data_IF_873501160608
#
_entry.id   IF_873501160608
#
_cell.length_a   1.000
_cell.length_b   1.000
_cell.length_c   1.000
_cell.angle_alpha   90.00
_cell.angle_beta   90.00
_cell.angle_gamma   90.00
#
_symmetry.space_group_name_H-M   'P 1'
#
loop_
_entity.id
_entity.type
_entity.pdbx_description
1 polymer ?
#
# COMPACT_ATOMS: atom_id res chain seq x y z
N UNK A 1 38.63 51.33 -37.37
CA UNK A 1 37.97 51.90 -37.06
C UNK A 1 36.85 52.77 -37.53
N UNK A 2 35.43 53.06 -36.96
CA UNK A 2 34.51 52.91 -36.26
C UNK A 2 33.11 53.86 -36.37
N UNK A 3 31.99 53.10 -35.96
CA UNK A 3 30.78 53.78 -35.82
C UNK A 3 29.83 53.71 -37.37
N UNK A 4 28.71 52.80 -37.86
CA UNK A 4 27.67 53.47 -38.71
C UNK A 4 27.09 52.58 -38.87
N UNK A 5 25.95 52.07 -37.77
CA UNK A 5 24.49 51.46 -37.84
C UNK A 5 24.23 51.12 -36.55
N UNK A 6 23.69 51.97 -35.67
CA UNK A 6 22.75 52.20 -34.77
C UNK A 6 21.59 52.99 -35.14
N UNK A 7 20.25 52.52 -34.49
CA UNK A 7 19.42 53.73 -35.22
C UNK A 7 18.40 52.53 -36.31
N UNK A 8 17.97 51.81 -36.85
CA UNK A 8 16.46 51.11 -37.38
C UNK A 8 16.23 50.04 -36.84
N UNK A 9 16.36 49.37 -35.43
CA UNK A 9 16.05 48.39 -35.18
C UNK A 9 14.88 48.59 -34.06
N UNK A 10 14.28 49.11 -33.08
CA UNK A 10 13.49 49.42 -31.99
C UNK A 10 12.03 50.06 -32.02
N UNK A 11 11.62 50.25 -33.57
CA UNK A 11 10.51 50.59 -33.59
C UNK A 11 9.46 49.85 -33.74
N UNK A 12 9.73 48.66 -34.06
CA UNK A 12 8.57 47.48 -34.67
C UNK A 12 7.87 46.64 -33.49
N UNK A 13 8.58 46.18 -32.18
CA UNK A 13 8.15 45.33 -31.16
C UNK A 13 7.44 46.26 -30.11
N UNK A 14 6.58 47.98 -30.24
CA UNK A 14 6.12 48.01 -29.17
C UNK A 14 5.08 48.30 -29.50
N UNK A 15 4.51 47.68 -31.01
CA UNK A 15 2.65 48.08 -30.78
C UNK A 15 2.42 46.63 -31.13
N UNK A 16 2.73 45.60 -30.79
CA UNK A 16 2.31 44.30 -31.03
C UNK A 16 1.94 44.05 -29.10
N UNK A 17 1.96 44.82 -28.11
CA UNK A 17 1.81 44.95 -26.82
C UNK A 17 1.02 45.24 -26.59
N UNK A 18 -0.12 46.42 -27.42
CA UNK A 18 -1.68 46.74 -27.17
C UNK A 18 -3.05 45.99 -27.58
N UNK A 19 -2.52 45.02 -27.90
CA UNK A 19 -4.36 43.98 -27.96
C UNK A 19 -3.84 42.64 -26.57
N UNK A 20 -3.64 43.68 -25.59
CA UNK A 20 -4.46 42.84 -24.03
C UNK A 20 -6.04 42.90 -24.14
N UNK A 21 -6.64 42.01 -24.79
CA UNK A 21 -8.45 41.62 -24.87
C UNK A 21 -8.19 41.15 -23.02
N UNK A 22 -9.42 41.45 -22.59
CA UNK A 22 -9.47 41.48 -21.09
C UNK A 22 -10.44 39.88 -21.33
N UNK A 23 -9.70 39.11 -20.78
CA UNK A 23 -9.85 37.60 -20.87
C UNK A 23 -10.51 37.75 -19.35
N UNK A 24 -11.88 38.39 -19.73
CA UNK A 24 -12.37 37.85 -18.22
C UNK A 24 -12.45 36.70 -17.54
N UNK A 25 -11.79 36.23 -17.06
CA UNK A 25 -11.87 34.52 -15.97
C UNK A 25 -13.26 34.71 -15.26
N UNK A 26 -14.15 34.18 -16.17
CA UNK A 26 -15.22 34.06 -15.98
C UNK A 26 -14.56 32.68 -14.68
N UNK A 27 -15.28 32.58 -13.40
CA UNK A 27 -15.41 32.50 -12.46
C UNK A 27 -15.44 30.89 -12.39
N UNK A 28 -14.63 29.86 -13.06
CA UNK A 28 -15.21 28.42 -13.25
C UNK A 28 -15.63 27.97 -12.00
N UNK A 29 -16.70 28.02 -11.91
CA UNK A 29 -17.43 26.86 -10.70
C UNK A 29 -16.13 25.95 -10.30
N UNK A 30 -15.79 26.02 -8.68
CA UNK A 30 -15.33 25.58 -8.03
C UNK A 30 -15.86 23.83 -8.05
N UNK A 31 -14.81 22.99 -8.75
CA UNK A 31 -14.75 21.44 -9.19
C UNK A 31 -15.18 21.15 -7.93
N UNK A 32 -16.93 20.81 -7.94
CA UNK A 32 -16.88 19.57 -6.85
C UNK A 32 -16.25 18.61 -6.52
N UNK A 33 -16.05 18.18 -5.41
CA UNK A 33 -15.34 16.81 -4.89
C UNK A 33 -15.84 15.62 -5.60
N UNK A 34 -15.22 14.77 -6.18
CA UNK A 34 -15.84 13.45 -6.94
C UNK A 34 -16.88 12.95 -6.28
N UNK A 35 -17.94 12.13 -7.04
CA UNK A 35 -19.20 11.97 -6.40
C UNK A 35 -18.88 10.99 -5.09
N UNK A 36 -19.13 11.40 -4.34
CA UNK A 36 -19.64 10.46 -2.78
C UNK A 36 -20.58 9.11 -3.42
N UNK A 37 -20.25 8.73 -4.54
CA UNK A 37 -21.48 7.65 -4.85
C UNK A 37 -20.90 6.56 -5.74
N UNK A 38 -19.55 6.06 -5.18
CA UNK A 38 -18.56 5.28 -5.13
C UNK A 38 -17.99 4.77 -4.88
N UNK A 39 -17.63 3.42 -4.74
CA UNK A 39 -16.62 2.55 -3.39
C UNK A 39 -15.45 3.04 -4.12
N UNK A 40 -14.14 3.25 -3.16
CA UNK A 40 -12.73 3.61 -3.17
C UNK A 40 -12.06 2.71 -3.50
N UNK A 41 -12.42 1.54 -3.25
CA UNK A 41 -11.67 0.30 -4.59
C UNK A 41 -13.07 -0.77 -4.75
N UNK A 42 -13.08 -1.36 -5.65
CA UNK A 42 -13.74 -3.03 -5.75
C UNK A 42 -13.41 -3.68 -4.31
N UNK A 43 -14.42 -4.73 -3.78
CA UNK A 43 -13.78 -5.68 -2.56
C UNK A 43 -13.13 -6.74 -3.51
N UNK A 44 -12.02 -7.00 -2.41
CA UNK A 44 -10.91 -7.98 -2.56
C UNK A 44 -11.20 -8.84 -1.77
N UNK A 45 -10.65 -10.19 -1.88
CA UNK A 45 -10.63 -11.09 -0.83
C UNK A 45 -9.62 -11.66 0.06
N UNK A 46 -9.82 -11.85 1.10
CA UNK A 46 -8.34 -12.37 1.81
C UNK A 46 -8.54 -12.99 2.94
N UNK A 47 -7.68 -13.66 3.48
CA UNK A 47 -7.66 -14.76 4.87
C UNK A 47 -8.71 -15.85 4.66
N UNK A 48 -8.36 -16.61 3.24
CA UNK A 48 -9.67 -17.65 3.10
C UNK A 48 -9.27 -18.87 4.20
N UNK A 49 -10.22 -19.82 5.29
CA UNK A 49 -10.50 -20.57 5.55
C UNK A 49 -10.99 -22.02 4.99
N UNK A 50 -11.12 -23.33 5.29
CA UNK A 50 -12.12 -24.39 4.60
C UNK A 50 -12.76 -24.47 4.42
N UNK A 51 -13.63 -23.08 4.67
CA UNK A 51 -15.82 -23.01 4.81
C UNK A 51 -15.40 -21.28 5.05
N UNK A 52 -14.52 -20.08 4.90
CA UNK A 52 -14.53 -19.04 4.92
C UNK A 52 -14.00 -18.63 4.09
N UNK A 53 -13.97 -16.52 3.79
CA UNK A 53 -13.45 -15.88 3.14
C UNK A 53 -13.56 -14.55 3.65
N UNK A 54 -12.37 -14.10 4.00
CA UNK A 54 -12.80 -12.38 4.20
C UNK A 54 -13.29 -11.77 3.16
N UNK A 55 -14.26 -10.58 3.28
CA UNK A 55 -13.88 -9.45 1.76
C UNK A 55 -13.86 -7.83 2.32
N UNK A 56 -13.89 -7.61 1.80
CA UNK A 56 -12.75 -5.89 2.11
C UNK A 56 -13.00 -5.05 1.19
N UNK A 57 -13.54 -4.15 1.66
CA UNK A 57 -13.73 -2.77 0.55
C UNK A 57 -13.69 -1.33 1.36
N UNK A 58 -13.16 -0.26 0.17
CA UNK A 58 -12.99 1.13 1.52
C UNK A 58 -13.76 1.89 0.66
N UNK A 59 -14.05 2.79 1.42
CA UNK A 59 -14.82 4.10 0.92
C UNK A 59 -14.17 5.72 1.53
N UNK A 60 -14.90 6.76 1.19
CA UNK A 60 -14.09 7.99 1.51
C UNK A 60 -15.69 8.11 2.34
N UNK A 61 -16.51 7.50 3.04
CA UNK A 61 -17.51 7.74 4.49
C UNK A 61 -17.64 6.84 4.82
N UNK A 62 -17.64 7.26 6.31
CA UNK A 62 -18.05 6.00 7.41
C UNK A 62 -19.40 5.34 7.39
N UNK A 63 -20.53 5.95 6.15
CA UNK A 63 -21.11 5.39 5.85
C UNK A 63 -22.47 4.74 7.41
N UNK A 64 -23.77 4.57 7.02
CA UNK A 64 -24.64 3.81 8.04
C UNK A 64 -24.78 2.00 8.24
N UNK A 65 -24.30 1.70 6.92
CA UNK A 65 -24.63 0.09 7.08
C UNK A 65 -23.89 0.15 6.13
N UNK A 66 -22.70 -1.20 5.66
CA UNK A 66 -22.18 -2.19 5.52
C UNK A 66 -22.67 -3.37 5.11
N UNK A 67 -22.55 -4.24 3.94
CA UNK A 67 -22.73 -5.63 4.07
C UNK A 67 -22.32 -6.34 2.80
N UNK A 68 -22.21 -7.73 2.83
CA UNK A 68 -22.32 -8.63 1.83
C UNK A 68 -23.40 -8.94 1.43
N UNK A 69 -23.69 -9.64 0.29
CA UNK A 69 -24.62 -10.52 -0.20
C UNK A 69 -23.51 -11.75 -0.88
N UNK A 70 -24.16 -12.71 -1.08
CA UNK A 70 -23.41 -13.74 -1.45
C UNK A 70 -24.54 -15.28 -1.63
N UNK A 71 -23.79 -16.01 -2.23
CA UNK A 71 -24.45 -17.42 -2.70
C UNK A 71 -24.91 -17.60 -4.36
N UNK A 72 -25.47 -19.00 -4.64
CA UNK A 72 -25.18 -19.00 -5.87
C UNK A 72 -26.45 -17.89 -6.43
N UNK A 73 -27.78 -17.07 -6.10
CA UNK A 73 -28.37 -16.43 -5.87
C UNK A 73 -28.41 -15.00 -4.98
N UNK A 74 -27.05 -14.59 -4.40
CA UNK A 74 -26.89 -13.57 -3.66
C UNK A 74 -27.87 -13.59 -2.38
N UNK A 75 -28.21 -15.07 -2.03
CA UNK A 75 -29.43 -14.81 -0.73
C UNK A 75 -28.78 -14.71 0.66
N UNK A 76 -27.87 -14.88 0.67
CA UNK A 76 -27.10 -14.47 2.17
C UNK A 76 -26.28 -13.48 2.72
N UNK A 77 -26.97 -13.03 3.65
CA UNK A 77 -26.36 -11.74 3.57
C UNK A 77 -25.39 -11.44 4.86
N UNK A 78 -24.05 -11.12 5.22
CA UNK A 78 -23.53 -10.37 6.58
C UNK A 78 -23.26 -8.85 6.63
N UNK A 79 -23.34 -8.23 7.52
CA UNK A 79 -23.45 -7.24 7.97
C UNK A 79 -21.14 -6.90 8.28
N UNK A 80 -20.80 -6.01 7.77
CA UNK A 80 -19.40 -5.90 8.01
C UNK A 80 -18.87 -4.81 8.99
N UNK A 81 -17.78 -5.48 9.52
CA UNK A 81 -17.33 -4.57 10.55
C UNK A 81 -16.65 -3.36 9.68
N UNK A 82 -16.84 -2.21 10.31
CA UNK A 82 -16.00 -0.74 9.45
C UNK A 82 -14.91 -0.05 10.51
N UNK A 83 -14.09 -0.12 10.13
CA UNK A 83 -12.42 0.91 11.03
C UNK A 83 -12.31 2.05 9.98
N UNK A 84 -11.64 2.77 10.76
CA UNK A 84 -10.92 3.97 9.85
C UNK A 84 -9.75 3.90 9.76
N UNK A 85 -9.00 4.40 8.91
CA UNK A 85 -7.52 4.08 8.78
C UNK A 85 -6.84 4.98 9.54
N UNK A 86 -5.84 4.91 10.45
CA UNK A 86 -5.48 6.20 11.75
C UNK A 86 -4.24 6.74 10.82
N UNK A 87 -3.45 6.78 9.85
CA UNK A 87 -2.44 7.20 9.12
C UNK A 87 -2.17 7.64 7.79
N UNK A 88 -3.58 7.03 6.67
CA UNK A 88 -3.48 7.91 5.44
C UNK A 88 -3.56 9.43 5.47
N UNK A 89 -3.01 9.85 4.25
CA UNK A 89 -2.78 11.21 4.24
C UNK A 89 -2.60 11.64 2.92
N UNK A 90 -2.65 12.54 2.45
CA UNK A 90 -1.97 13.22 1.02
C UNK A 90 -0.94 14.43 1.71
N UNK A 91 -0.22 14.77 0.24
CA UNK A 91 0.41 15.69 0.30
C UNK A 91 0.60 16.33 -1.03
N UNK A 92 1.40 17.59 -0.99
CA UNK A 92 1.90 17.90 -2.39
C UNK A 92 1.99 17.30 -3.80
N UNK A 93 2.85 16.11 -3.02
CA UNK A 93 3.89 15.39 -4.08
C UNK A 93 2.60 14.16 -4.55
N UNK A 94 1.14 14.10 -3.93
CA UNK A 94 0.17 13.17 -4.04
C UNK A 94 -0.10 13.56 -5.47
N UNK A 95 -0.49 12.35 -6.28
CA UNK A 95 -0.74 12.80 -7.91
C UNK A 95 -2.28 12.95 -8.09
N UNK A 96 -3.31 13.81 -7.56
CA UNK A 96 -4.61 13.34 -7.66
C UNK A 96 -4.69 15.02 -7.87
N UNK A 97 -6.02 15.13 -7.92
CA UNK A 97 -7.07 16.47 -8.98
C UNK A 97 -6.15 17.60 -8.32
N UNK A 98 -6.46 17.59 -6.56
CA UNK A 98 -5.95 19.01 -5.74
C UNK A 98 -4.80 18.02 -4.72
N UNK A 99 -3.94 18.29 -4.97
CA UNK A 99 -3.32 18.19 -4.02
C UNK A 99 -2.70 19.12 -2.80
N UNK A 100 -2.79 18.85 -1.44
CA UNK A 100 -2.53 19.52 -0.23
C UNK A 100 -1.18 20.17 -0.35
N UNK A 101 -0.79 21.21 0.27
CA UNK A 101 0.47 21.71 0.18
C UNK A 101 1.18 21.07 1.59
N UNK A 102 0.59 20.66 2.78
CA UNK A 102 1.01 20.45 3.48
C UNK A 102 0.23 18.52 3.78
N UNK A 103 0.91 17.78 4.84
CA UNK A 103 0.21 16.84 5.25
C UNK A 103 -0.85 16.90 5.46
N UNK A 104 -1.94 16.11 5.08
CA UNK A 104 -3.39 16.29 5.33
C UNK A 104 -3.74 15.04 5.88
N UNK A 105 -4.55 14.86 6.36
CA UNK A 105 -5.54 13.08 6.59
C UNK A 105 -6.26 13.39 5.32
N UNK A 106 -6.40 12.02 5.05
CA UNK A 106 -7.31 11.69 4.17
C UNK A 106 -8.51 10.57 4.55
N UNK A 107 -9.87 10.60 4.83
CA UNK A 107 -10.50 9.92 5.69
C UNK A 107 -11.05 8.97 4.67
N UNK A 108 -10.54 7.93 4.68
CA UNK A 108 -11.10 6.70 4.68
C UNK A 108 -11.64 5.30 5.47
N UNK A 109 -12.40 4.86 4.83
CA UNK A 109 -12.74 3.68 6.05
C UNK A 109 -12.70 2.26 5.34
N UNK A 110 -12.93 1.61 6.04
CA UNK A 110 -12.23 -0.09 5.75
C UNK A 110 -13.60 -1.10 6.12
N UNK A 111 -14.24 -1.74 5.32
CA UNK A 111 -14.98 -2.34 5.73
C UNK A 111 -14.56 -3.89 5.74
N UNK A 112 -14.99 -4.94 6.67
CA UNK A 112 -14.75 -6.26 6.30
C UNK A 112 -15.76 -7.22 6.70
N UNK A 113 -16.19 -8.09 5.93
CA UNK A 113 -17.20 -9.16 6.15
C UNK A 113 -16.82 -10.57 6.04
N UNK A 114 -17.09 -11.45 6.32
CA UNK A 114 -16.83 -12.80 6.77
C UNK A 114 -17.98 -13.61 6.03
N UNK A 115 -17.43 -13.96 4.56
CA UNK A 115 -18.93 -14.94 3.84
C UNK A 115 -18.36 -16.62 4.92
N UNK A 116 -19.29 -17.20 5.12
CA UNK A 116 -19.36 -18.56 6.00
C UNK A 116 -20.25 -19.68 5.00
N UNK A 117 -19.83 -21.17 5.49
CA UNK A 117 -20.60 -22.11 5.24
C UNK A 117 -20.16 -22.51 3.40
N UNK A 118 -19.33 -21.86 3.50
CA UNK A 118 -18.85 -22.43 1.64
C UNK A 118 -18.03 -23.42 1.98
N UNK A 119 -18.21 -24.00 0.65
CA UNK A 119 -17.64 -25.33 0.34
C UNK A 119 -16.53 -25.33 -0.75
N UNK A 120 -15.20 -26.01 -0.24
CA UNK A 120 -13.89 -25.82 -1.01
C UNK A 120 -14.08 -26.28 -2.60
N UNK A 121 -13.37 -25.78 -2.83
CA UNK A 121 -13.16 -25.59 -4.62
C UNK A 121 -14.69 -25.55 -5.05
N UNK A 122 -15.73 -24.71 -4.57
CA UNK A 122 -16.88 -24.32 -5.66
C UNK A 122 -16.71 -22.42 -5.50
N UNK A 123 -16.55 -22.08 -6.63
CA UNK A 123 -17.12 -20.30 -6.66
C UNK A 123 -18.71 -20.61 -6.10
N UNK A 124 -18.62 -19.17 -5.60
CA UNK A 124 -20.29 -18.65 -5.33
C UNK A 124 -20.10 -17.19 -5.78
N UNK A 125 -21.22 -16.73 -6.40
CA UNK A 125 -20.96 -15.34 -6.89
C UNK A 125 -21.53 -14.60 -5.15
N UNK A 126 -20.60 -13.05 -5.41
CA UNK A 126 -20.86 -12.12 -4.21
C UNK A 126 -21.01 -10.69 -4.58
N UNK A 127 -21.31 -9.78 -3.75
CA UNK A 127 -21.65 -8.23 -3.96
C UNK A 127 -20.84 -7.29 -2.85
N UNK A 128 -20.80 -6.06 -2.74
CA UNK A 128 -20.76 -5.32 -1.38
C UNK A 128 -21.70 -4.44 -1.67
N UNK A 129 -22.40 -3.98 -0.49
CA UNK A 129 -23.49 -2.62 -0.79
C UNK A 129 -22.66 -2.14 0.63
N UNK A 130 -22.44 -0.60 0.30
CA UNK A 130 -22.50 0.53 1.44
C UNK A 130 -23.64 1.09 1.51
N UNK A 131 -24.34 1.73 2.53
CA UNK A 131 -25.33 2.54 2.32
C UNK A 131 -24.43 3.95 3.03
N UNK A 132 -25.04 5.27 2.45
CA UNK A 132 -24.86 6.18 3.26
C UNK A 132 -26.04 7.06 3.05
N UNK A 133 -26.80 7.43 4.16
CA UNK A 133 -28.10 7.83 4.33
C UNK A 133 -29.06 7.13 3.35
N UNK A 134 -29.84 7.95 2.63
CA UNK A 134 -30.24 7.12 1.50
C UNK A 134 -29.58 6.96 0.21
N UNK A 135 -28.67 6.76 0.02
CA UNK A 135 -27.83 6.44 -1.44
C UNK A 135 -27.37 5.14 -0.98
N UNK A 136 -27.64 4.10 -1.89
CA UNK A 136 -26.84 2.78 -1.81
C UNK A 136 -25.49 2.43 -3.52
N UNK A 137 -24.61 2.20 -2.85
CA UNK A 137 -23.69 1.97 -3.42
C UNK A 137 -23.20 0.43 -3.63
N UNK A 138 -23.26 -0.40 -4.71
CA UNK A 138 -23.08 -1.65 -4.84
C UNK A 138 -21.94 -2.10 -5.49
N UNK A 139 -20.97 -3.14 -5.52
CA UNK A 139 -20.09 -3.28 -6.67
C UNK A 139 -20.99 -3.90 -7.64
N UNK A 140 -20.00 -4.81 -8.70
CA UNK A 140 -20.45 -5.77 -9.57
C UNK A 140 -20.44 -7.03 -8.96
N UNK A 141 -20.98 -7.78 -9.36
CA UNK A 141 -21.22 -9.36 -9.01
C UNK A 141 -19.34 -9.96 -9.30
N UNK A 142 -18.86 -10.39 -8.14
CA UNK A 142 -17.78 -10.78 -8.25
C UNK A 142 -18.03 -12.49 -7.66
N UNK A 143 -16.91 -13.28 -7.73
CA UNK A 143 -16.86 -14.90 -7.43
C UNK A 143 -15.79 -14.83 -6.37
N UNK A 144 -16.41 -15.47 -5.47
CA UNK A 144 -15.71 -16.04 -3.78
C UNK A 144 -15.74 -18.04 -3.89
N UNK A 145 -14.35 -18.19 -3.38
CA UNK A 145 -14.80 -19.37 -2.52
C UNK A 145 -13.59 -19.81 -1.41
N UNK A 146 -14.03 -21.05 -0.31
CA UNK A 146 -12.98 -20.78 0.82
C UNK A 146 -11.82 -21.28 -0.39
N UNK A 147 -10.82 -22.23 0.90
CA UNK A 147 -9.71 -22.67 0.48
C UNK A 147 -9.61 -23.84 -0.34
N UNK A 148 -8.99 -24.25 -1.21
CA UNK A 148 -9.03 -25.73 -1.95
C UNK A 148 -8.78 -26.64 -1.05
N UNK A 149 -9.43 -27.64 -1.28
CA UNK A 149 -8.84 -28.93 -0.80
C UNK A 149 -7.14 -29.41 -1.43
N UNK A 150 -7.19 -30.29 -0.66
CA UNK A 150 -5.70 -30.84 -0.86
C UNK A 150 -5.65 -31.56 -2.84
N UNK A 151 -4.53 -31.66 -3.32
CA UNK A 151 -4.69 -32.46 -4.54
C UNK A 151 -5.05 -31.33 -5.89
N UNK A 152 -5.61 -30.18 -5.22
CA UNK A 152 -6.60 -29.14 -6.24
C UNK A 152 -5.26 -29.02 -6.99
N UNK A 153 -5.69 -28.38 -8.69
CA UNK A 153 -4.62 -27.80 -9.40
C UNK A 153 -4.77 -26.68 -9.20
N UNK A 154 -4.07 -25.80 -8.70
CA UNK A 154 -3.68 -24.54 -8.64
C UNK A 154 -2.94 -23.29 -9.60
N UNK A 155 -3.90 -22.52 -9.95
CA UNK A 155 -2.81 -21.21 -10.71
C UNK A 155 -2.36 -19.55 -9.72
N UNK A 156 -1.48 -19.83 -9.24
CA UNK A 156 -1.24 -19.04 -8.34
C UNK A 156 -0.35 -17.81 -9.06
N UNK A 157 -0.63 -16.43 -9.01
CA UNK A 157 -0.23 -15.17 -9.91
C UNK A 157 1.02 -14.97 -8.20
N UNK A 158 2.11 -15.38 -8.59
CA UNK A 158 3.39 -14.69 -7.78
C UNK A 158 4.19 -13.34 -8.18
N UNK A 159 4.11 -12.14 -7.18
CA UNK A 159 4.21 -11.01 -7.82
C UNK A 159 5.08 -9.96 -6.52
N UNK A 160 5.47 -8.82 -7.10
CA UNK A 160 6.15 -7.84 -5.75
C UNK A 160 6.60 -6.78 -6.74
N UNK A 161 7.10 -5.66 -5.68
CA UNK A 161 7.46 -5.03 -6.39
C UNK A 161 6.78 -4.05 -6.76
N UNK A 162 5.49 -3.78 -6.85
CA UNK A 162 4.66 -3.11 -7.60
C UNK A 162 4.91 -1.91 -7.81
N UNK A 163 4.97 -1.12 -6.44
CA UNK A 163 5.12 0.48 -6.34
C UNK A 163 4.70 1.77 -7.52
N UNK A 164 3.86 1.42 -7.64
CA UNK A 164 3.14 2.16 -8.90
C UNK A 164 3.86 2.24 -10.31
N UNK A 165 4.76 0.99 -10.20
CA UNK A 165 5.81 0.95 -11.57
C UNK A 165 4.75 0.81 -12.93
N UNK A 166 5.68 1.52 -14.01
CA UNK A 166 5.00 2.05 -15.16
C UNK A 166 4.35 0.57 -16.02
N UNK A 167 5.24 -0.77 -15.27
CA UNK A 167 4.60 -1.65 -16.01
C UNK A 167 3.93 -2.68 -15.79
N UNK A 168 3.68 -2.04 -13.95
CA UNK A 168 2.87 -2.84 -13.30
C UNK A 168 1.57 -3.25 -14.19
N UNK A 169 1.00 -2.15 -14.57
CA UNK A 169 -0.59 -2.32 -14.87
C UNK A 169 -0.76 -3.01 -15.91
N UNK A 170 0.63 -2.86 -17.32
CA UNK A 170 0.53 -3.70 -18.31
C UNK A 170 1.15 -5.27 -18.07
N UNK A 171 1.66 -5.38 -17.23
CA UNK A 171 2.09 -6.91 -16.50
C UNK A 171 0.47 -7.90 -15.96
N UNK A 172 0.11 -6.89 -15.32
CA UNK A 172 -1.25 -7.49 -14.80
C UNK A 172 -2.22 -7.75 -16.28
N UNK A 173 -2.32 -6.32 -17.20
CA UNK A 173 -3.45 -6.99 -18.18
C UNK A 173 -2.77 -8.42 -18.96
N UNK A 174 -1.69 -8.03 -18.87
CA UNK A 174 -1.32 -9.86 -19.72
C UNK A 174 -2.12 -10.83 -18.93
N UNK A 175 -1.60 -10.91 -17.61
CA UNK A 175 -1.78 -12.09 -16.67
C UNK A 175 -3.06 -12.46 -16.75
N UNK A 176 -4.11 -11.56 -16.96
CA UNK A 176 -5.50 -11.89 -17.44
C UNK A 176 -5.89 -11.58 -18.82
N UNK A 177 -5.09 -11.86 -19.73
CA UNK A 177 -4.86 -11.70 -20.98
C UNK A 177 -4.66 -13.47 -21.35
N UNK A 178 -3.59 -13.73 -20.58
CA UNK A 178 -3.39 -15.50 -20.80
C UNK A 178 -3.89 -16.61 -19.67
N UNK A 179 -4.04 -16.38 -18.87
CA UNK A 179 -4.61 -16.94 -17.65
C UNK A 179 -6.38 -17.01 -17.43
N UNK A 180 -7.49 -17.84 -17.66
CA UNK A 180 -8.42 -17.08 -17.60
C UNK A 180 -9.19 -16.82 -16.08
N UNK A 181 -8.37 -18.01 -14.70
CA UNK A 181 -8.80 -18.20 -13.84
C UNK A 181 -7.04 -17.89 -12.63
N UNK A 182 -7.42 -16.91 -11.86
CA UNK A 182 -6.13 -17.18 -10.98
C UNK A 182 -6.90 -17.33 -9.33
N UNK A 183 -6.21 -18.25 -8.89
CA UNK A 183 -6.79 -19.02 -7.56
C UNK A 183 -6.52 -18.66 -6.34
N UNK A 184 -4.73 -17.65 -6.55
CA UNK A 184 -4.61 -17.12 -5.55
C UNK A 184 -3.77 -15.95 -5.85
N UNK A 185 -3.57 -15.13 -5.23
CA UNK A 185 -1.89 -13.95 -5.16
C UNK A 185 -1.49 -14.10 -4.08
N UNK A 186 -0.25 -14.15 -4.24
CA UNK A 186 0.77 -14.39 -3.48
C UNK A 186 1.45 -13.02 -3.54
N UNK A 187 1.66 -11.52 -3.24
CA UNK A 187 2.60 -10.25 -3.32
C UNK A 187 3.54 -10.56 -2.34
N UNK A 188 4.60 -9.99 -2.72
CA UNK A 188 6.06 -10.45 -2.09
C UNK A 188 6.34 -9.40 -1.36
N UNK A 189 5.75 -8.09 -0.69
CA UNK A 189 5.73 -6.80 -0.63
C UNK A 189 6.49 -5.86 -1.61
N UNK A 190 6.44 -4.62 -0.59
CA UNK A 190 6.70 -3.27 -1.62
C UNK A 190 5.56 -2.88 -2.91
N UNK A 191 4.59 -2.74 -1.73
CA UNK A 191 2.93 -2.88 -2.68
C UNK A 191 2.69 -1.39 -3.44
N UNK A 192 3.02 -0.41 -2.45
CA UNK A 192 3.33 0.98 -2.80
C UNK A 192 4.64 1.51 -3.09
N UNK A 193 4.49 3.21 -3.14
CA UNK A 193 5.78 3.70 -2.92
C UNK A 193 5.97 4.05 -1.21
N UNK A 194 5.36 4.65 -0.65
CA UNK A 194 5.10 5.15 0.53
C UNK A 194 3.70 5.19 1.25
N UNK A 195 3.27 4.18 2.03
CA UNK A 195 2.56 3.45 2.91
C UNK A 195 1.29 4.26 3.06
N UNK A 196 1.74 5.59 3.79
CA UNK A 196 0.74 6.66 4.23
C UNK A 196 0.12 7.32 3.43
N UNK A 197 0.42 7.19 2.09
CA UNK A 197 0.11 8.25 1.16
C UNK A 197 -1.26 7.10 0.35
N UNK A 198 -2.66 7.37 0.72
CA UNK A 198 -3.76 7.18 0.14
C UNK A 198 -3.89 7.05 -1.15
N UNK A 199 -4.02 7.64 -1.74
CA UNK A 199 -3.90 7.95 -3.16
C UNK A 199 -3.13 6.84 -3.92
N UNK A 200 -1.66 6.20 -3.24
CA UNK A 200 -0.64 5.36 -3.92
C UNK A 200 -1.38 3.93 -3.86
N UNK A 201 -2.51 3.55 -2.63
CA UNK A 201 -3.02 2.60 -2.49
C UNK A 201 -4.52 2.46 -3.33
N UNK A 202 -5.14 3.64 -3.51
CA UNK A 202 -6.77 4.10 -4.22
C UNK A 202 -6.71 4.49 -5.62
N UNK A 203 -6.03 5.38 -5.77
CA UNK A 203 -6.66 6.65 -6.89
C UNK A 203 -5.40 7.12 -7.33
N UNK A 204 -4.41 7.04 -7.51
CA UNK A 204 -3.14 8.18 -8.01
C UNK A 204 -3.18 8.56 -9.35
N UNK A 205 -3.18 9.07 -10.08
CA UNK A 205 -3.84 9.65 -10.90
C UNK A 205 -2.63 9.08 -12.51
N UNK A 206 -1.46 8.87 -11.81
CA UNK A 206 -1.34 8.20 -13.36
C UNK A 206 -1.31 7.06 -13.54
N UNK A 207 -1.84 6.41 -12.86
CA UNK A 207 -3.01 5.06 -13.39
C UNK A 207 -2.10 3.48 -12.57
N UNK A 208 -1.39 3.69 -11.62
CA UNK A 208 -0.26 2.94 -11.06
C UNK A 208 -1.03 2.25 -9.71
N UNK A 209 -1.75 2.59 -9.12
CA UNK A 209 -2.53 2.67 -7.82
C UNK A 209 -2.63 1.10 -7.93
N UNK A 210 -1.86 0.92 -6.47
CA UNK A 210 -2.25 -0.62 -5.74
C UNK A 210 -3.85 -1.66 -6.21
N UNK A 211 -4.53 -1.43 -5.61
CA UNK A 211 -6.06 -1.80 -5.52
C UNK A 211 -6.79 -1.80 -7.32
N UNK A 212 -6.53 -0.19 -7.93
CA UNK A 212 -7.14 -0.18 -9.44
C UNK A 212 -6.31 -1.02 -10.28
N UNK A 213 -4.44 -1.37 -9.94
CA UNK A 213 -4.21 -2.02 -10.94
C UNK A 213 -4.33 -3.73 -10.66
N UNK A 214 -4.89 -3.92 -9.50
CA UNK A 214 -5.26 -5.18 -9.23
C UNK A 214 -6.75 -5.63 -9.50
N UNK A 215 -7.20 -4.15 -9.52
CA UNK A 215 -8.80 -4.65 -9.96
C UNK A 215 -9.43 -4.31 -11.37
N UNK A 216 -8.28 -4.14 -12.39
CA UNK A 216 -9.29 -4.18 -13.87
C UNK A 216 -8.84 -2.09 -13.60
N UNK A 217 -8.94 -1.43 -12.80
CA UNK A 217 -9.44 -0.16 -13.15
C UNK A 217 -8.02 0.74 -13.43
N UNK A 218 -6.88 0.38 -13.07
CA UNK A 218 -5.58 1.21 -13.51
C UNK A 218 -5.56 1.49 -14.77
N UNK A 219 -4.69 2.44 -15.18
CA UNK A 219 -5.02 3.14 -16.36
C UNK A 219 -3.61 3.77 -16.45
N UNK A 220 -2.62 2.99 -17.47
CA UNK A 220 -1.24 3.75 -17.51
C UNK A 220 -1.06 3.61 -19.04
N UNK A 221 -0.78 5.21 -19.35
CA UNK A 221 -0.34 4.97 -20.35
C UNK A 221 1.36 4.78 -21.09
N UNK A 222 1.70 3.70 -21.89
CA UNK A 222 2.64 3.55 -22.30
C UNK A 222 3.13 4.28 -24.04
N UNK A 223 4.43 4.66 -23.85
CA UNK A 223 4.57 5.46 -25.71
C UNK A 223 5.68 4.11 -25.88
N UNK A 224 6.50 3.79 -27.04
CA UNK A 224 7.02 2.86 -27.74
C UNK A 224 6.84 3.46 -29.17
N UNK A 225 8.24 3.64 -29.86
CA UNK A 225 8.20 4.24 -30.96
C UNK A 225 7.69 5.72 -31.55
N UNK A 226 6.69 6.09 -30.31
CA UNK A 226 5.47 6.90 -30.92
C UNK A 226 4.16 6.68 -30.73
N UNK A 227 3.76 5.33 -30.54
CA UNK A 227 2.96 4.68 -30.32
C UNK A 227 2.16 4.90 -28.48
N UNK A 228 1.29 5.27 -28.71
CA UNK A 228 0.83 5.60 -27.38
C UNK A 228 0.13 4.55 -26.76
N UNK A 229 0.31 3.52 -25.97
CA UNK A 229 -0.91 2.32 -25.85
C UNK A 229 -1.33 2.41 -24.33
N UNK A 230 -2.74 2.46 -24.24
CA UNK A 230 -3.43 2.47 -22.58
C UNK A 230 -3.70 0.68 -21.94
N UNK A 231 -3.16 0.79 -20.85
CA UNK A 231 -2.80 -0.52 -20.40
C UNK A 231 -4.07 -0.49 -19.08
N UNK A 232 -4.56 -1.33 -18.96
CA UNK A 232 -5.33 -0.98 -17.69
C UNK A 232 -5.02 -2.35 -16.70
N UNK A 233 -4.90 -2.42 -15.50
CA UNK A 233 -5.27 -3.44 -14.45
C UNK A 233 -5.65 -4.94 -15.49
N UNK A 234 -5.42 -5.69 -14.03
CA UNK A 234 -5.84 -7.29 -14.36
C UNK A 234 -7.05 -7.27 -13.46
N UNK A 235 -8.40 -7.57 -13.29
CA UNK A 235 -9.77 -7.81 -12.74
C UNK A 235 -9.18 -9.24 -11.81
N UNK A 236 -8.39 -9.34 -10.91
CA UNK A 236 -8.00 -10.14 -10.20
C UNK A 236 -8.73 -10.72 -8.66
N UNK A 237 -8.37 -9.49 -7.73
CA UNK A 237 -8.08 -9.98 -6.21
C UNK A 237 -9.78 -9.58 -5.60
N UNK A 238 -10.80 -9.37 -6.99
CA UNK A 238 -12.22 -9.53 -6.98
C UNK A 238 -12.20 -11.18 -6.75
N UNK A 239 -11.59 -12.05 -7.30
CA UNK A 239 -11.56 -13.19 -7.32
C UNK A 239 -10.47 -14.32 -7.06
N UNK A 240 -9.46 -13.85 -6.37
CA UNK A 240 -8.47 -14.30 -5.53
C UNK A 240 -8.01 -13.95 -4.38
N UNK A 241 -7.54 -14.57 -3.27
CA UNK A 241 -7.98 -14.31 -1.98
C UNK A 241 -6.20 -13.86 -2.75
N UNK A 242 -5.72 -12.20 -1.77
CA UNK A 242 -4.42 -11.56 -1.77
C UNK A 242 -4.03 -12.16 -0.59
N UNK A 243 -2.48 -12.53 -0.44
CA UNK A 243 -1.64 -12.48 1.04
C UNK A 243 -0.55 -11.39 0.29
N UNK A 244 -0.30 -10.63 1.29
CA UNK A 244 0.83 -10.15 1.08
C UNK A 244 1.75 -10.21 2.13
N UNK A 245 3.21 -9.74 1.63
CA UNK A 245 4.18 -9.62 2.77
C UNK A 245 4.51 -8.46 2.82
N UNK A 246 5.49 -7.76 3.89
CA UNK A 246 6.07 -6.54 4.31
C UNK A 246 7.23 -6.42 3.62
N UNK A 247 7.35 -5.25 3.02
CA UNK A 247 8.78 -5.15 1.65
C UNK A 247 8.71 -3.80 2.98
N UNK A 248 10.37 -3.16 2.51
CA UNK A 248 10.71 -1.45 3.08
C UNK A 248 9.56 -0.61 2.58
N UNK A 249 8.40 -0.56 1.54
CA UNK A 249 8.04 0.15 1.30
C UNK A 249 6.67 0.02 2.13
N UNK A 250 6.33 -0.66 2.70
CA UNK A 250 5.54 -0.67 3.75
C UNK A 250 5.88 -0.25 5.08
N UNK A 251 7.12 -0.11 5.05
CA UNK A 251 7.85 0.90 6.78
C UNK A 251 7.67 2.23 6.21
N UNK A 252 6.94 2.83 7.30
CA UNK A 252 7.07 4.51 7.13
C UNK A 252 7.74 4.62 8.59
N UNK A 253 8.31 5.73 8.23
CA UNK A 253 9.75 6.48 9.29
C UNK A 253 8.49 7.32 10.53
N UNK A 254 9.45 8.34 11.18
CA UNK A 254 8.79 8.89 12.23
C UNK A 254 7.69 9.91 11.71
N UNK A 255 6.56 10.37 12.03
CA UNK A 255 5.67 11.03 12.12
C UNK A 255 6.19 12.61 12.60
N UNK A 256 5.99 13.63 11.41
CA UNK A 256 6.53 14.93 11.82
C UNK A 256 5.74 16.20 10.97
N UNK A 257 4.67 16.63 11.47
CA UNK A 257 4.09 17.11 11.08
C UNK A 257 4.30 18.04 9.79
N UNK A 258 5.13 18.64 10.00
CA UNK A 258 5.91 19.82 9.17
C UNK A 258 6.87 19.12 8.39
N UNK A 259 6.76 17.40 8.00
CA UNK A 259 7.32 17.04 6.82
C UNK A 259 6.82 16.31 5.83
N UNK A 260 6.87 16.66 4.73
CA UNK A 260 5.95 15.99 3.63
C UNK A 260 6.29 13.99 3.98
N UNK A 261 5.00 13.37 3.40
CA UNK A 261 5.41 12.02 3.79
C UNK A 261 6.49 11.22 3.20
N UNK A 262 6.95 11.87 1.83
CA UNK A 262 8.53 11.45 1.43
C UNK A 262 9.47 11.26 2.34
N UNK A 263 9.55 12.72 2.90
CA UNK A 263 10.42 13.14 4.06
C UNK A 263 10.63 11.96 5.24
N UNK A 264 8.88 11.76 5.86
CA UNK A 264 8.74 10.83 7.00
C UNK A 264 9.01 9.39 6.77
N UNK A 265 8.88 8.97 5.49
CA UNK A 265 9.15 7.36 4.99
C UNK A 265 10.80 7.45 4.75
N UNK A 266 11.59 8.75 4.66
CA UNK A 266 13.14 8.19 4.83
C UNK A 266 13.38 8.40 5.87
N UNK A 267 12.64 8.99 6.94
CA UNK A 267 13.41 9.02 8.19
C UNK A 267 12.96 8.01 9.35
N UNK A 268 12.82 7.30 8.99
CA UNK A 268 12.90 6.23 10.08
C UNK A 268 14.12 6.17 10.70
N UNK A 269 13.89 5.03 12.44
CA UNK A 269 14.84 5.38 13.47
C UNK A 269 14.52 3.69 14.17
N UNK A 270 15.35 2.81 14.54
CA UNK A 270 15.85 2.05 15.22
C UNK A 270 14.27 1.80 16.72
N UNK A 271 13.39 1.35 17.09
CA UNK A 271 12.55 1.57 17.83
C UNK A 271 13.34 2.02 19.56
N UNK A 272 14.19 0.97 19.26
CA UNK A 272 15.48 0.95 20.88
C UNK A 272 16.32 2.92 21.02
N UNK A 273 16.56 2.78 19.78
CA UNK A 273 16.80 4.27 19.75
C UNK A 273 15.82 5.33 20.30
N UNK A 274 14.52 5.40 19.58
CA UNK A 274 13.25 6.25 20.19
C UNK A 274 12.72 5.79 21.65
N UNK A 275 13.29 4.73 22.27
CA UNK A 275 12.66 4.52 23.67
C UNK A 275 13.88 4.45 24.64
N UNK A 276 15.19 5.18 24.00
CA UNK A 276 16.55 6.00 24.66
C UNK A 276 15.46 7.60 24.60
N UNK A 277 15.04 7.80 23.69
CA UNK A 277 15.10 8.86 23.68
C UNK A 277 13.65 9.42 24.59
N UNK A 278 12.79 8.64 24.40
CA UNK A 278 11.64 9.00 25.64
C UNK A 278 12.03 8.86 26.99
N UNK A 279 12.94 7.92 27.48
CA UNK A 279 13.40 7.90 28.97
C UNK A 279 13.89 8.88 29.50
N UNK A 280 14.87 9.94 28.81
CA UNK A 280 15.14 11.28 28.62
C UNK A 280 14.29 11.92 28.62
N UNK A 281 13.12 12.29 28.12
CA UNK A 281 12.16 13.07 28.25
C UNK A 281 11.07 12.99 28.51
N UNK A 282 11.02 11.55 29.40
CA UNK A 282 9.54 10.84 29.57
C UNK A 282 8.87 12.16 31.47
N UNK A 283 9.79 12.40 31.84
CA UNK A 283 9.15 13.51 32.97
C UNK A 283 8.35 14.32 32.55
N UNK A 284 8.82 15.23 31.34
CA UNK A 284 8.34 16.28 30.72
C UNK A 284 7.23 15.84 29.73
N UNK A 285 6.95 14.85 28.67
CA UNK A 285 6.03 14.21 27.85
C UNK A 285 4.88 13.35 28.36
N UNK A 286 5.20 12.77 29.30
CA UNK A 286 4.38 11.27 30.49
C UNK A 286 4.28 11.24 31.64
N UNK A 287 4.28 12.91 32.57
CA UNK A 287 4.36 13.09 33.53
C UNK A 287 3.61 12.25 34.54
N UNK A 288 2.50 11.56 33.98
CA UNK A 288 1.16 10.17 34.81
C UNK A 288 1.86 8.83 34.54
N UNK A 289 3.02 8.57 33.94
CA UNK A 289 3.77 7.63 33.24
C UNK A 289 2.35 6.64 32.91
N UNK A 290 1.63 7.62 31.61
CA UNK A 290 0.87 6.55 31.31
C UNK A 290 1.22 5.61 29.74
N UNK A 291 1.20 4.12 29.94
CA UNK A 291 1.96 3.38 29.10
C UNK A 291 1.63 3.33 27.66
N UNK A 292 0.03 3.92 27.36
CA UNK A 292 -0.53 4.47 26.05
C UNK A 292 0.34 5.31 25.16
N UNK A 293 0.39 6.17 26.30
CA UNK A 293 1.15 7.54 25.75
C UNK A 293 2.87 6.70 25.26
N UNK A 294 3.17 6.02 25.77
CA UNK A 294 4.77 5.60 25.96
C UNK A 294 4.70 5.16 24.68
N UNK A 295 4.13 3.84 24.68
CA UNK A 295 4.22 3.64 23.13
C UNK A 295 3.32 3.86 22.20
N UNK A 296 3.12 5.09 22.11
CA UNK A 296 2.28 5.95 20.92
C UNK A 296 3.84 6.69 20.40
N UNK A 297 4.08 7.45 21.23
CA UNK A 297 5.20 8.41 21.40
C UNK A 297 6.26 7.63 20.89
N UNK A 298 6.72 6.01 20.99
CA UNK A 298 7.76 5.81 20.49
C UNK A 298 7.61 4.95 19.23
N UNK A 299 6.51 4.86 19.08
CA UNK A 299 5.86 4.53 17.60
C UNK A 299 6.03 5.75 16.46
N UNK A 300 5.47 6.78 16.91
CA UNK A 300 5.53 8.02 16.23
C UNK A 300 6.70 8.48 16.02
N UNK A 301 7.80 7.69 16.84
CA UNK A 301 9.49 8.58 16.65
C UNK A 301 10.20 7.52 16.43
N UNK A 302 10.02 6.31 15.91
CA UNK A 302 10.58 5.03 15.60
C UNK A 302 9.50 4.80 13.85
N UNK A 303 9.78 3.58 13.83
CA UNK A 303 9.32 3.11 12.44
C UNK A 303 8.02 2.58 12.95
N UNK A 304 7.04 2.32 11.77
CA UNK A 304 5.87 1.67 11.83
C UNK A 304 5.45 1.19 10.61
N UNK A 305 3.88 0.14 10.42
CA UNK A 305 3.74 -0.38 9.77
C UNK A 305 1.99 -0.43 9.76
N UNK A 306 1.65 0.33 10.18
CA UNK A 306 -0.06 1.05 11.24
C UNK A 306 -0.61 1.01 9.46
N UNK A 307 -0.27 1.64 8.54
CA UNK A 307 -1.40 1.61 7.30
C UNK A 307 -1.54 0.17 7.07
N UNK A 308 -0.60 -0.07 6.18
CA UNK A 308 -0.61 -1.88 6.14
C UNK A 308 -1.03 -3.10 7.31
N UNK A 309 -0.85 -2.60 8.16
CA UNK A 309 -2.12 -3.27 9.60
C UNK A 309 -3.34 -3.38 9.41
N UNK A 310 -3.63 -2.31 9.28
CA UNK A 310 -4.72 -1.52 8.83
C UNK A 310 -5.47 -1.66 7.49
N UNK A 311 -5.14 -2.10 6.64
CA UNK A 311 -5.06 -2.39 5.24
C UNK A 311 -5.88 -4.34 5.26
N UNK A 312 -4.93 -4.50 5.39
CA UNK A 312 -5.31 -6.24 5.13
C UNK A 312 -5.24 -7.06 6.44
N UNK A 313 -6.54 -8.07 6.12
CA UNK A 313 -6.68 -9.11 7.27
C UNK A 313 -5.70 -10.57 6.78
N UNK A 314 -4.37 -10.67 6.95
CA UNK A 314 -3.66 -11.61 7.43
C UNK A 314 -4.08 -12.85 8.24
N UNK A 315 -3.63 -14.00 7.60
CA UNK A 315 -3.68 -14.97 8.43
C UNK A 315 -2.87 -14.94 9.91
N UNK A 316 -3.79 -15.53 10.59
CA UNK A 316 -3.26 -15.29 12.28
C UNK A 316 -2.89 -16.73 12.47
N UNK A 317 -1.46 -16.72 13.20
CA UNK A 317 -0.95 -17.91 13.96
C UNK A 317 -0.72 -17.52 15.28
N UNK A 318 -0.86 -18.65 15.99
CA UNK A 318 -0.36 -18.68 17.59
C UNK A 318 1.01 -17.96 18.03
N UNK A 319 1.80 -18.08 17.10
CA UNK A 319 3.57 -17.54 17.16
C UNK A 319 3.60 -16.30 16.37
N UNK A 320 2.83 -16.10 15.66
CA UNK A 320 2.75 -14.93 14.49
C UNK A 320 1.50 -14.10 13.68
N UNK A 321 1.40 -13.00 14.02
CA UNK A 321 0.62 -11.82 13.83
C UNK A 321 0.17 -11.10 12.24
N UNK A 322 -0.25 -9.74 12.39
CA UNK A 322 -0.67 -8.86 11.22
C UNK A 322 0.97 -8.70 10.38
N UNK A 323 2.35 -8.85 10.97
CA UNK A 323 3.43 -9.17 10.10
C UNK A 323 4.28 -10.32 9.26
N UNK A 324 3.69 -11.51 10.18
CA UNK A 324 4.27 -12.65 9.90
C UNK A 324 3.46 -13.54 9.85
N UNK A 325 3.42 -14.63 8.85
CA UNK A 325 2.26 -15.45 8.92
C UNK A 325 2.53 -17.10 8.34
N UNK A 326 1.98 -17.69 8.86
CA UNK A 326 1.88 -19.11 8.00
C UNK A 326 0.88 -19.81 7.86
N UNK A 327 0.24 -20.18 6.58
CA UNK A 327 -0.77 -21.04 6.21
C UNK A 327 -0.86 -21.84 5.06
N UNK A 328 -1.59 -22.56 4.79
CA UNK A 328 -2.18 -23.56 4.10
C UNK A 328 -2.97 -23.12 3.29
N UNK A 329 -3.07 -23.48 1.40
CA UNK A 329 -3.37 -22.79 0.75
C UNK A 329 -3.82 -24.36 -0.61
N UNK A 330 -4.49 -25.18 -0.35
CA UNK A 330 -4.23 -26.70 -0.94
C UNK A 330 -3.28 -27.14 -0.32
N UNK A 331 -2.67 -28.17 -1.17
CA UNK A 331 -1.10 -28.61 -1.51
C UNK A 331 0.09 -27.30 -0.87
N UNK A 332 -0.21 -26.40 -0.89
CA UNK A 332 0.70 -25.04 -0.42
C UNK A 332 0.98 -24.79 0.77
N UNK A 333 2.43 -24.77 1.41
CA UNK A 333 2.39 -24.21 2.78
C UNK A 333 3.08 -23.09 2.51
N UNK A 334 2.27 -21.92 2.41
CA UNK A 334 2.86 -20.32 2.53
C UNK A 334 3.58 -20.20 3.83
N UNK A 335 4.60 -19.82 3.79
CA UNK A 335 5.35 -18.72 5.12
C UNK A 335 5.57 -17.82 4.60
N UNK A 336 5.19 -16.44 4.68
CA UNK A 336 5.47 -15.02 4.93
C UNK A 336 5.99 -14.15 6.23
N UNK A 337 7.26 -13.58 5.61
CA UNK A 337 7.86 -13.30 6.75
C UNK A 337 7.98 -11.55 6.67
N UNK A 338 8.61 -11.28 8.02
CA UNK A 338 8.99 -9.68 8.25
C UNK A 338 10.42 -9.67 7.99
N UNK A 339 10.86 -9.72 6.80
CA UNK A 339 12.64 -9.55 6.65
C UNK A 339 13.02 -8.30 5.98
N UNK A 340 12.84 -7.18 6.72
CA UNK A 340 12.91 -6.25 5.59
C UNK A 340 13.82 -5.35 6.29
N UNK A 341 14.73 -4.60 5.71
CA UNK A 341 15.90 -2.97 6.44
C UNK A 341 15.42 -1.93 5.25
N UNK A 342 15.36 -0.55 6.00
CA UNK A 342 15.07 0.23 5.36
C UNK A 342 15.84 0.74 4.07
N UNK A 343 15.93 0.89 2.91
CA UNK A 343 16.70 1.66 1.58
C UNK A 343 17.52 2.67 2.23
N UNK A 344 18.69 2.29 2.22
CA UNK A 344 19.23 4.09 2.32
C UNK A 344 20.52 4.19 1.06
N UNK A 345 20.38 5.29 1.06
CA UNK A 345 21.65 5.97 -0.02
C UNK A 345 22.82 5.58 0.35
N UNK A 346 23.51 4.44 -0.93
CA UNK A 346 24.97 4.40 -0.86
C UNK A 346 25.87 5.78 -0.75
N UNK A 347 25.54 6.58 -1.04
CA UNK A 347 26.00 8.17 -1.83
C UNK A 347 27.04 8.03 -0.48
N UNK A 348 28.07 9.34 -1.02
CA UNK A 348 29.21 9.46 0.46
C UNK A 348 29.39 11.47 0.57
N UNK A 349 28.47 11.64 -0.63
CA UNK A 349 28.60 13.28 -0.34
C UNK A 349 28.09 13.71 1.30
N UNK A 350 28.76 14.83 1.52
CA UNK A 350 28.75 15.56 3.08
C UNK A 350 27.06 15.17 3.46
N UNK A 351 26.21 15.90 2.75
CA UNK A 351 24.48 16.21 2.70
C UNK A 351 23.87 14.95 2.36
N UNK A 352 24.38 13.35 2.67
CA UNK A 352 23.81 12.55 1.98
C UNK A 352 23.80 11.59 3.85
N UNK A 353 22.52 11.52 4.16
CA UNK A 353 22.07 10.78 5.00
C UNK A 353 22.36 9.52 4.38
N UNK A 354 23.32 8.76 4.32
CA UNK A 354 23.49 7.20 3.70
C UNK A 354 23.52 5.66 4.58
N UNK A 355 23.69 4.92 3.83
CA UNK A 355 23.74 3.50 4.51
C UNK A 355 24.94 3.64 5.15
N UNK A 356 26.36 4.17 5.33
CA UNK A 356 27.50 4.10 5.67
C UNK A 356 27.95 5.37 6.65
N UNK A 357 27.08 6.64 6.92
CA UNK A 357 27.39 7.81 7.46
C UNK A 357 26.30 8.65 7.60
N UNK A 358 26.07 9.30 8.56
CA UNK A 358 25.43 10.66 8.62
C UNK A 358 25.43 11.57 8.11
N UNK A 359 25.05 12.63 7.83
CA UNK A 359 25.26 14.01 7.17
C UNK A 359 26.44 14.80 8.29
N UNK A 360 27.20 15.36 7.22
CA UNK A 360 27.86 16.27 7.90
C UNK A 360 26.94 17.10 9.24
N UNK A 361 26.39 17.63 8.57
CA UNK A 361 25.69 18.58 9.34
C UNK A 361 24.67 17.88 10.92
N UNK A 362 24.56 16.78 10.81
CA UNK A 362 24.03 15.92 11.94
C UNK A 362 24.83 14.81 12.58
N UNK A 363 26.07 15.07 12.64
CA UNK A 363 27.23 14.42 13.13
C UNK A 363 27.31 14.66 14.59
N UNK A 364 26.90 16.08 15.08
CA UNK A 364 26.99 16.38 16.55
C UNK A 364 25.28 16.51 17.04
N UNK A 365 24.33 15.94 16.34
CA UNK A 365 23.00 16.08 16.42
C UNK A 365 22.72 15.03 16.16
N UNK A 366 22.64 13.25 17.96
CA UNK A 366 22.64 12.24 17.80
C UNK A 366 20.77 11.65 17.00
N UNK A 367 20.13 13.09 17.68
CA UNK A 367 18.61 13.00 17.54
C UNK A 367 18.37 13.27 16.15
N UNK A 368 19.03 13.39 15.13
CA UNK A 368 18.84 13.91 14.02
C UNK A 368 19.27 12.70 12.80
N UNK A 369 20.31 11.67 13.09
CA UNK A 369 20.63 10.56 13.06
C UNK A 369 19.38 9.66 12.48
N UNK A 370 19.46 8.65 11.13
CA UNK A 370 18.36 7.88 10.70
C UNK A 370 18.81 6.56 11.17
N UNK A 371 20.32 5.96 12.06
CA UNK A 371 20.62 4.90 12.79
C UNK A 371 21.83 4.96 12.85
N UNK A 372 21.90 3.99 14.00
CA UNK A 372 23.29 3.76 14.56
C UNK A 372 24.48 3.59 13.22
N UNK A 373 24.03 3.70 11.93
CA UNK A 373 25.14 3.52 10.77
C UNK A 373 25.05 1.91 10.86
N UNK A 374 24.46 1.01 11.31
CA UNK A 374 23.97 -0.40 10.65
C UNK A 374 22.68 -0.54 10.31
N UNK A 375 22.65 -1.71 9.34
CA UNK A 375 21.18 -1.68 8.42
C UNK A 375 20.41 -2.58 9.60
N UNK A 376 19.29 -1.32 10.10
CA UNK A 376 18.50 -1.47 11.35
C UNK A 376 17.59 -2.76 10.62
N UNK A 377 17.59 -3.88 10.95
CA UNK A 377 16.58 -4.80 10.82
C UNK A 377 15.56 -5.02 11.79
N UNK A 378 14.50 -4.22 11.33
CA UNK A 378 13.10 -3.99 12.05
C UNK A 378 12.45 -5.17 12.97
N UNK A 379 12.66 -6.75 12.67
CA UNK A 379 12.57 -7.56 13.98
C UNK A 379 13.38 -8.26 14.10
N UNK A 380 13.98 -8.83 15.11
CA UNK A 380 15.01 -9.84 15.63
C UNK A 380 14.35 -10.92 14.85
N UNK A 381 14.76 -11.57 14.09
CA UNK A 381 14.27 -13.11 13.54
C UNK A 381 14.66 -13.74 14.54
N UNK A 382 15.69 -13.50 15.50
CA UNK A 382 15.71 -14.54 16.53
C UNK A 382 14.36 -15.11 17.62
N UNK A 383 13.69 -14.13 17.44
CA UNK A 383 12.59 -14.12 18.22
C UNK A 383 11.44 -15.26 17.60
N UNK A 384 11.61 -15.73 16.37
CA UNK A 384 11.10 -16.70 15.53
C UNK A 384 11.33 -18.19 16.05
N UNK A 385 11.11 -18.40 17.09
CA UNK A 385 11.28 -19.98 17.98
C UNK A 385 10.90 -21.06 16.93
N UNK A 386 10.36 -20.78 15.26
CA UNK A 386 10.11 -21.35 14.68
C UNK A 386 11.38 -21.67 13.87
N UNK A 387 12.38 -21.30 14.25
CA UNK A 387 13.99 -21.32 13.37
C UNK A 387 14.58 -22.95 12.99
N UNK A 388 14.58 -23.14 14.69
CA UNK A 388 15.06 -24.65 14.48
C UNK A 388 14.58 -25.57 13.90
N UNK A 389 13.34 -25.91 14.02
CA UNK A 389 12.63 -27.25 13.16
C UNK A 389 12.69 -26.84 11.62
N UNK A 390 11.83 -25.80 11.58
CA UNK A 390 11.69 -25.27 9.82
C UNK A 390 13.11 -25.47 9.14
N UNK A 391 13.90 -25.13 9.40
CA UNK A 391 15.20 -25.07 8.74
C UNK A 391 15.89 -26.71 8.72
N UNK A 392 15.66 -27.45 9.76
CA UNK A 392 15.86 -28.67 9.68
C UNK A 392 14.77 -29.89 8.68
N UNK A 393 13.59 -29.59 9.09
CA UNK A 393 12.73 -29.96 7.62
C UNK A 393 13.07 -29.58 6.11
N UNK A 394 13.44 -28.44 6.13
CA UNK A 394 13.55 -27.81 4.99
C UNK A 394 14.36 -28.40 4.11
N UNK A 395 16.24 -28.59 5.36
CA UNK A 395 17.12 -29.08 4.87
C UNK A 395 16.64 -30.60 4.94
N UNK A 396 16.05 -31.13 5.49
CA UNK A 396 15.84 -32.84 5.14
C UNK A 396 14.53 -32.84 4.12
N UNK A 397 14.06 -32.26 3.58
CA UNK A 397 13.32 -32.39 2.66
C UNK A 397 14.62 -32.06 1.09
N UNK A 398 15.27 -30.64 1.57
CA UNK A 398 16.49 -30.85 0.71
C UNK A 398 17.10 -31.63 0.33
N UNK A 399 17.76 -32.19 1.58
CA UNK A 399 18.89 -33.29 1.31
C UNK A 399 18.03 -34.80 0.84
N UNK A 400 16.32 -34.79 1.00
CA UNK A 400 15.86 -36.42 0.82
C UNK A 400 15.55 -36.07 -1.04
N UNK A 401 15.42 -34.67 -1.60
CA UNK A 401 15.45 -34.45 -2.99
C UNK A 401 16.93 -34.59 -3.62
N UNK A 402 17.88 -34.56 -2.82
CA UNK A 402 19.18 -34.18 -3.60
C UNK A 402 19.77 -36.10 -3.46
N UNK A 403 19.26 -36.98 -2.60
CA UNK A 403 19.32 -37.90 -2.60
C UNK A 403 18.77 -38.93 -3.84
N UNK A 404 17.80 -38.31 -4.24
CA UNK A 404 16.86 -39.23 -5.11
C UNK A 404 17.74 -39.14 -6.75
N UNK A 405 18.11 -38.31 -6.78
CA UNK A 405 19.41 -37.75 -8.16
C UNK A 405 20.66 -38.33 -8.52
N UNK A 406 20.95 -39.52 -7.78
CA UNK A 406 22.55 -39.87 -7.65
C UNK A 406 21.91 -41.38 -8.30
#
# INVERSE_FOLDING_TARGET
>A
MKIGKLILTNLVIFILIAFVIPMTFALGKQPKNPPTDSLLSDPFLQAPTENTVNIVWFTEFAGTEHYIKYGQKLEQQVIAKTTKLSRVREDQQSYINTPPNQSTPRNIWRHEAIATGLIPNQRVPYQVVSIEGKQKISSKVFTLASQPSANSALKILLTSDHQLMPMTTANLSQVVNTIDQIDAVFCAGDLVNIPDRASEWFDDLRGGAFFPSLQGRGNYELEHDGIKTIYHGGEIIQHAPLFTALGNHEVMGRLDANNTLKQEFANSKPRQVAKEFYQQLAFEINPTNDPQLEQDWIKNNSFNTDTYEEIFSLPQSSTGGKRYYATTFGDIHLISLYATNIWRSPGMEAETQGRYKESVKDLNNPNMWAGDGKESVYQDLSKLRIYKPIWKVILERLKSISSKNK
#
